data_IF_684951409063
#
_entry.id   IF_684951409063
#
_cell.length_a   1.000
_cell.length_b   1.000
_cell.length_c   1.000
_cell.angle_alpha   90.00
_cell.angle_beta   90.00
_cell.angle_gamma   90.00
#
_symmetry.space_group_name_H-M   'P 1'
#
loop_
_entity.id
_entity.type
_entity.pdbx_description
1 polymer ?
#
# COMPACT_ATOMS: atom_id res chain seq x y z
N UNK A 1 -19.63 -31.98 -9.37
CA UNK A 1 -19.25 -31.34 -10.85
C UNK A 1 -17.87 -30.93 -10.75
N UNK A 2 -16.47 -30.65 -11.14
CA UNK A 2 -15.66 -30.13 -11.30
C UNK A 2 -16.42 -29.02 -12.57
N UNK A 3 -15.89 -28.17 -12.21
CA UNK A 3 -16.48 -26.82 -12.97
C UNK A 3 -15.02 -26.64 -14.22
N UNK A 4 -15.30 -26.90 -15.34
CA UNK A 4 -14.36 -27.18 -16.46
C UNK A 4 -13.95 -25.34 -16.69
N UNK A 5 -12.64 -25.56 -16.31
CA UNK A 5 -12.16 -24.11 -17.15
C UNK A 5 -12.15 -23.76 -18.11
N UNK A 6 -13.48 -23.32 -18.81
CA UNK A 6 -13.58 -23.04 -20.28
C UNK A 6 -13.52 -21.55 -21.10
N UNK A 7 -13.67 -20.46 -20.27
CA UNK A 7 -13.87 -19.53 -20.10
C UNK A 7 -12.21 -18.91 -20.14
N UNK A 8 -11.58 -18.48 -21.48
CA UNK A 8 -10.28 -18.04 -21.49
C UNK A 8 -10.20 -16.35 -20.40
N UNK A 9 -11.11 -15.65 -20.05
CA UNK A 9 -11.42 -14.89 -19.41
C UNK A 9 -10.94 -15.56 -17.76
N UNK A 10 -11.43 -16.19 -17.05
CA UNK A 10 -11.64 -17.10 -16.19
C UNK A 10 -9.69 -17.15 -15.71
N UNK A 11 -10.00 -17.67 -16.41
CA UNK A 11 -7.82 -18.02 -16.72
C UNK A 11 -7.10 -16.52 -16.48
N UNK A 12 -7.32 -15.84 -17.42
CA UNK A 12 -6.69 -14.48 -17.39
C UNK A 12 -6.87 -13.87 -15.70
N UNK A 13 -7.89 -13.91 -14.98
CA UNK A 13 -7.98 -13.37 -13.69
C UNK A 13 -7.77 -14.79 -12.70
N UNK A 14 -7.32 -15.66 -13.14
CA UNK A 14 -6.91 -16.39 -12.35
C UNK A 14 -5.49 -16.35 -11.91
N UNK A 15 -4.47 -15.75 -13.32
CA UNK A 15 -2.75 -15.37 -13.90
C UNK A 15 -2.76 -14.62 -12.41
N UNK A 16 -3.40 -13.40 -12.96
CA UNK A 16 -3.56 -12.05 -12.15
C UNK A 16 -3.24 -12.07 -11.05
N UNK A 17 -4.51 -12.95 -10.03
CA UNK A 17 -4.26 -13.27 -8.88
C UNK A 17 -3.38 -14.10 -8.14
N UNK A 18 -2.82 -14.72 -9.16
CA UNK A 18 -1.23 -15.69 -8.70
C UNK A 18 -0.50 -14.61 -8.71
N UNK A 19 -0.53 -13.97 -9.33
CA UNK A 19 0.83 -12.93 -9.68
C UNK A 19 0.82 -11.94 -8.16
N UNK A 20 0.12 -11.22 -7.97
CA UNK A 20 -0.52 -10.60 -6.87
C UNK A 20 0.19 -11.77 -5.69
N UNK A 21 -0.39 -12.59 -5.42
CA UNK A 21 0.00 -13.71 -4.19
C UNK A 21 1.06 -13.98 -4.90
N UNK A 22 2.01 -13.74 -5.42
CA UNK A 22 3.64 -14.06 -5.63
C UNK A 22 4.28 -12.76 -4.94
N UNK A 23 3.59 -11.27 -5.37
CA UNK A 23 4.15 -10.15 -5.68
C UNK A 23 4.14 -9.80 -4.10
N UNK A 24 3.10 -10.35 -3.29
CA UNK A 24 2.98 -10.38 -1.48
C UNK A 24 3.94 -11.43 -0.98
N UNK A 25 3.78 -12.69 -1.12
CA UNK A 25 5.48 -13.68 -0.89
C UNK A 25 6.56 -12.97 -0.82
N UNK A 26 7.06 -12.27 -1.82
CA UNK A 26 8.21 -11.94 -2.53
C UNK A 26 8.27 -10.84 -1.13
N UNK A 27 7.72 -9.84 -1.53
CA UNK A 27 7.70 -7.99 -0.37
C UNK A 27 7.59 -8.93 1.24
N UNK A 28 6.46 -9.96 1.41
CA UNK A 28 7.32 -10.54 2.72
C UNK A 28 8.59 -11.03 2.94
N UNK A 29 8.64 -11.75 2.07
CA UNK A 29 10.35 -12.05 1.91
C UNK A 29 11.59 -11.30 2.18
N UNK A 30 11.15 -10.39 1.71
CA UNK A 30 12.61 -8.95 1.21
C UNK A 30 12.17 -8.15 2.58
N UNK A 31 11.14 -7.91 3.37
CA UNK A 31 10.83 -7.51 4.47
C UNK A 31 11.06 -8.36 5.76
N UNK A 32 10.97 -9.32 5.84
CA UNK A 32 11.91 -9.80 6.96
C UNK A 32 13.46 -10.24 6.79
N UNK A 33 13.86 -10.56 5.88
CA UNK A 33 15.43 -10.38 4.98
C UNK A 33 16.18 -8.86 5.72
N UNK A 34 15.28 -7.81 5.47
CA UNK A 34 15.42 -6.22 5.54
C UNK A 34 15.42 -6.02 6.93
N UNK A 35 14.41 -6.37 7.87
CA UNK A 35 14.27 -6.90 9.63
C UNK A 35 15.47 -7.54 10.00
N UNK A 36 16.08 -8.93 9.72
CA UNK A 36 16.81 -9.89 10.32
C UNK A 36 18.30 -8.82 10.33
N UNK A 37 18.57 -8.39 9.40
CA UNK A 37 19.70 -7.80 9.06
C UNK A 37 20.29 -6.29 10.01
N UNK A 38 18.69 -5.40 9.83
CA UNK A 38 18.70 -4.14 10.66
C UNK A 38 18.59 -4.58 12.20
N UNK A 39 18.45 -5.60 12.82
CA UNK A 39 17.78 -6.28 14.04
C UNK A 39 18.79 -5.46 15.07
N UNK A 40 20.02 -6.00 15.03
CA UNK A 40 20.94 -5.11 15.86
C UNK A 40 20.51 -3.36 15.94
N UNK A 41 20.48 -2.71 15.00
CA UNK A 41 20.89 -1.63 14.73
C UNK A 41 19.47 -0.95 15.53
N UNK A 42 18.42 -1.56 15.26
CA UNK A 42 16.96 -1.49 15.72
C UNK A 42 17.15 -1.68 17.05
N UNK A 43 17.50 -2.90 17.78
CA UNK A 43 17.68 -2.69 18.90
C UNK A 43 18.12 -1.26 19.93
N UNK A 44 19.58 -1.20 19.46
CA UNK A 44 20.05 -0.14 19.87
C UNK A 44 19.82 1.15 19.59
N UNK A 45 19.20 1.54 18.47
CA UNK A 45 18.38 2.87 17.98
C UNK A 45 17.41 2.93 18.30
N UNK A 46 16.34 2.09 18.27
CA UNK A 46 14.97 2.33 18.55
C UNK A 46 14.62 2.01 19.79
N UNK A 47 14.81 0.40 20.20
CA UNK A 47 14.40 0.20 21.32
C UNK A 47 14.86 0.44 22.56
N UNK A 48 16.23 0.75 22.81
CA UNK A 48 16.76 1.19 23.60
C UNK A 48 16.60 2.74 24.36
N UNK A 49 16.03 3.54 23.21
CA UNK A 49 15.74 5.02 22.93
C UNK A 49 14.47 5.16 23.88
N UNK A 50 14.33 6.24 24.47
CA UNK A 50 12.94 6.94 25.65
C UNK A 50 11.96 6.84 23.88
N UNK A 51 10.71 6.82 24.96
CA UNK A 51 9.58 6.96 23.71
C UNK A 51 9.88 8.32 23.33
N UNK A 52 9.62 8.35 22.11
CA UNK A 52 9.37 10.25 21.41
C UNK A 52 8.04 9.91 20.27
N UNK A 53 7.91 10.61 19.36
CA UNK A 53 7.06 10.59 18.40
C UNK A 53 7.41 10.22 17.57
N UNK A 54 8.95 10.11 17.27
CA UNK A 54 9.38 9.38 15.98
C UNK A 54 9.19 7.39 16.34
N UNK A 55 9.67 7.37 17.49
CA UNK A 55 9.27 5.56 17.79
C UNK A 55 7.95 5.13 17.45
N UNK A 56 7.08 6.02 17.76
CA UNK A 56 5.70 5.67 17.87
C UNK A 56 5.67 5.40 16.04
N UNK A 57 5.95 6.40 15.63
CA UNK A 57 5.38 6.57 14.03
C UNK A 57 6.30 5.29 13.18
N UNK A 58 7.59 5.04 13.88
CA UNK A 58 8.32 3.79 13.15
C UNK A 58 7.96 2.60 13.40
N UNK A 59 7.42 2.33 14.96
CA UNK A 59 6.92 1.23 15.37
C UNK A 59 5.63 0.77 14.53
N UNK A 60 4.54 1.71 14.30
CA UNK A 60 3.51 1.60 13.28
C UNK A 60 3.63 1.23 12.11
N UNK A 61 4.41 1.74 11.62
CA UNK A 61 5.02 1.75 9.79
C UNK A 61 5.50 0.48 10.00
N UNK A 62 6.75 0.05 10.36
CA UNK A 62 7.19 -1.04 9.98
C UNK A 62 6.14 -2.31 10.58
N UNK A 63 5.85 -2.73 11.97
CA UNK A 63 5.45 -3.39 12.74
C UNK A 63 3.67 -4.10 11.58
N UNK A 64 3.26 -2.87 11.75
CA UNK A 64 2.49 -2.57 10.63
C UNK A 64 2.10 -3.18 9.59
N UNK A 65 3.37 -3.16 8.93
CA UNK A 65 3.15 -4.02 7.78
C UNK A 65 3.65 -6.00 7.77
N UNK A 66 4.21 -5.86 9.06
CA UNK A 66 4.30 -7.48 9.72
C UNK A 66 2.75 -7.89 10.12
N UNK A 67 2.03 -7.25 9.84
CA UNK A 67 0.50 -7.51 10.32
C UNK A 67 -0.29 -7.63 9.22
N UNK A 68 0.23 -6.41 8.20
CA UNK A 68 -0.89 -6.48 7.33
C UNK A 68 -0.57 -7.81 6.28
N UNK A 69 1.14 -7.96 5.48
CA UNK A 69 1.02 -8.80 4.52
C UNK A 69 0.84 -10.53 4.85
N UNK A 70 1.26 -10.77 6.01
CA UNK A 70 0.58 -11.92 6.47
C UNK A 70 -0.61 -12.39 6.94
N UNK A 71 -1.61 -11.46 6.76
CA UNK A 71 -3.08 -11.21 6.68
C UNK A 71 -2.84 -11.61 5.18
N UNK A 72 -2.68 -10.51 4.05
CA UNK A 72 -3.45 -10.85 3.01
C UNK A 72 -2.79 -12.07 2.19
N UNK A 73 -1.46 -12.51 2.24
CA UNK A 73 -1.08 -14.21 2.16
C UNK A 73 -1.99 -14.75 2.98
N UNK A 74 -2.82 -14.83 4.31
CA UNK A 74 -3.33 -16.02 4.26
C UNK A 74 -4.81 -16.15 3.64
N UNK A 75 -4.92 -14.37 3.30
CA UNK A 75 -6.24 -14.72 2.34
C UNK A 75 -6.17 -14.87 1.04
N UNK A 76 -5.22 -14.85 0.31
CA UNK A 76 -4.87 -15.52 -1.16
C UNK A 76 -4.60 -17.15 -0.83
N UNK A 77 -3.97 -17.66 -0.15
CA UNK A 77 -3.22 -18.94 -0.11
C UNK A 77 -4.85 -19.88 0.78
N UNK A 78 -5.38 -19.73 1.17
CA UNK A 78 -6.25 -20.31 2.07
C UNK A 78 -7.53 -20.64 1.72
N UNK A 79 -7.82 -21.79 1.35
CA UNK A 79 -8.89 -22.61 0.42
C UNK A 79 -9.96 -21.84 0.78
N UNK A 80 -11.14 -21.80 -0.49
CA UNK A 80 -12.20 -20.74 0.13
C UNK A 80 -13.28 -21.38 0.89
N UNK A 81 -13.46 -22.79 0.60
CA UNK A 81 -13.99 -23.87 1.48
C UNK A 81 -13.86 -24.23 2.87
N UNK A 82 -12.23 -24.17 3.05
CA UNK A 82 -11.81 -24.48 4.28
C UNK A 82 -11.87 -22.76 5.74
N UNK A 83 -12.76 -22.02 4.90
CA UNK A 83 -12.70 -20.82 5.57
C UNK A 83 -14.02 -20.08 5.51
N UNK A 84 -14.61 -19.79 6.92
CA UNK A 84 -16.21 -19.47 7.14
C UNK A 84 -15.86 -18.22 5.93
N UNK A 85 -17.28 -17.99 5.05
CA UNK A 85 -17.14 -16.47 4.16
C UNK A 85 -17.01 -15.47 5.15
N UNK A 86 -17.41 -14.98 6.47
CA UNK A 86 -17.67 -14.12 7.60
C UNK A 86 -16.32 -14.22 7.76
N UNK A 87 -15.47 -14.64 8.24
CA UNK A 87 -13.90 -14.92 8.63
C UNK A 87 -12.92 -14.16 7.10
N UNK A 88 -13.03 -14.31 5.66
CA UNK A 88 -12.77 -14.15 5.32
C UNK A 88 -13.10 -12.69 4.60
N UNK A 89 -14.21 -12.03 4.93
CA UNK A 89 -14.86 -10.99 5.13
C UNK A 89 -14.15 -9.70 6.21
N UNK A 90 -14.32 -10.24 7.39
CA UNK A 90 -13.47 -9.74 8.18
C UNK A 90 -11.68 -9.43 8.40
N UNK A 91 -10.93 -10.36 7.77
CA UNK A 91 -9.76 -10.12 7.52
C UNK A 91 -9.69 -9.88 6.20
N UNK A 92 -10.37 -9.45 5.37
CA UNK A 92 -10.31 -8.31 4.09
C UNK A 92 -10.38 -6.69 4.49
N UNK A 93 -11.56 -6.84 5.29
CA UNK A 93 -11.16 -5.50 6.18
C UNK A 93 -10.44 -4.99 7.11
N UNK A 94 -9.91 -5.83 7.68
CA UNK A 94 -8.81 -6.04 9.08
C UNK A 94 -7.21 -5.19 7.84
N UNK A 95 -7.45 -5.96 6.73
CA UNK A 95 -6.26 -5.75 5.99
C UNK A 95 -6.27 -4.45 5.47
N UNK A 96 -7.11 -4.00 4.93
CA UNK A 96 -7.68 -2.60 4.48
C UNK A 96 -7.45 -1.39 5.27
N UNK A 97 -7.70 -1.50 6.92
CA UNK A 97 -7.62 -0.67 7.57
C UNK A 97 -6.42 -0.48 7.87
N UNK A 98 -5.52 -1.51 8.03
CA UNK A 98 -4.47 -2.06 8.64
C UNK A 98 -3.00 -1.30 7.35
N UNK A 99 -3.38 -1.29 6.06
CA UNK A 99 -2.65 -0.86 4.96
C UNK A 99 -2.97 0.61 5.19
N UNK A 100 -4.48 1.67 4.91
CA UNK A 100 -4.42 2.79 5.28
C UNK A 100 -3.80 3.39 6.42
N UNK A 101 -4.06 3.04 7.40
CA UNK A 101 -3.12 2.94 8.43
C UNK A 101 -1.42 3.34 8.54
N UNK A 102 -0.97 2.19 8.15
CA UNK A 102 0.27 2.46 7.41
C UNK A 102 0.84 3.16 7.03
N UNK A 103 -0.21 3.75 5.65
CA UNK A 103 0.20 4.62 4.53
C UNK A 103 0.28 5.80 5.30
N UNK A 104 -1.07 6.27 5.61
CA UNK A 104 -1.15 7.76 6.32
C UNK A 104 0.24 8.34 7.76
N UNK A 105 0.54 7.03 8.02
CA UNK A 105 1.62 6.97 9.37
C UNK A 105 3.02 7.32 8.08
N UNK A 106 3.40 6.54 7.06
CA UNK A 106 4.54 6.37 6.48
C UNK A 106 4.47 7.51 5.54
N UNK A 107 3.03 8.53 5.32
CA UNK A 107 3.31 9.80 4.09
C UNK A 107 3.05 11.02 5.53
N UNK A 108 2.59 10.60 6.83
CA UNK A 108 3.09 11.74 7.89
C UNK A 108 4.98 11.67 8.49
N UNK A 109 5.62 10.42 7.89
CA UNK A 109 7.25 10.45 8.09
C UNK A 109 7.42 11.58 7.13
N UNK A 110 6.88 11.45 5.75
CA UNK A 110 7.63 12.07 4.79
C UNK A 110 7.24 13.55 4.71
N UNK A 111 5.92 13.93 5.50
CA UNK A 111 5.32 15.12 6.25
C UNK A 111 6.74 15.83 6.68
N UNK A 112 6.93 15.06 8.17
CA UNK A 112 7.95 15.52 8.73
C UNK A 112 9.45 15.83 8.35
N UNK A 113 10.09 14.53 7.74
CA UNK A 113 11.12 14.92 6.78
C UNK A 113 11.74 16.03 6.07
N UNK A 114 10.18 16.42 5.41
CA UNK A 114 10.13 17.26 4.28
C UNK A 114 9.94 18.57 4.90
N UNK A 115 9.09 18.48 6.43
CA UNK A 115 9.66 19.70 7.58
C UNK A 115 10.73 20.30 7.74
N UNK A 116 11.50 19.07 7.91
CA UNK A 116 12.93 19.51 8.70
C UNK A 116 13.93 20.28 8.01
N UNK A 117 13.66 19.30 6.44
CA UNK A 117 14.49 19.49 5.69
C UNK A 117 14.50 21.25 5.16
N UNK A 118 13.30 22.02 5.24
CA UNK A 118 12.88 23.42 5.17
C UNK A 118 12.72 24.03 6.29
N UNK A 119 14.00 23.49 7.08
CA UNK A 119 14.16 24.13 8.48
C UNK A 119 12.59 24.67 9.24
N UNK A 120 11.62 23.62 9.20
CA UNK A 120 10.42 23.97 9.95
C UNK A 120 10.06 25.24 9.26
N UNK A 121 10.07 25.72 8.17
CA UNK A 121 9.44 27.03 7.43
C UNK A 121 7.80 26.46 7.03
N UNK A 122 7.42 26.81 7.84
CA UNK A 122 5.56 27.21 7.72
C UNK A 122 5.23 27.25 6.16
N UNK A 123 5.71 28.02 5.47
CA UNK A 123 5.00 28.24 3.65
C UNK A 123 5.47 26.57 3.33
N UNK A 124 6.35 25.74 3.29
CA UNK A 124 5.95 24.38 2.79
C UNK A 124 5.16 23.66 3.56
N UNK A 125 5.00 23.76 5.34
CA UNK A 125 4.96 22.48 6.00
C UNK A 125 3.22 22.83 6.54
N UNK A 126 2.97 23.80 6.09
CA UNK A 126 1.11 23.91 5.94
C UNK A 126 0.67 23.74 4.93
N UNK A 127 0.73 23.88 3.79
CA UNK A 127 0.39 23.63 2.39
C UNK A 127 0.36 21.94 2.80
N UNK A 128 1.54 22.22 2.64
CA UNK A 128 1.79 19.97 2.38
C UNK A 128 0.83 19.27 3.83
N UNK A 129 0.81 19.98 5.06
CA UNK A 129 0.00 19.30 5.83
C UNK A 129 -1.84 19.60 5.62
N UNK A 130 -1.81 20.21 4.53
CA UNK A 130 -3.46 20.54 4.17
C UNK A 130 -3.70 19.52 3.16
N UNK A 131 -2.63 18.91 2.42
CA UNK A 131 -2.76 18.03 1.15
C UNK A 131 -2.88 16.59 1.98
N UNK A 132 -2.34 16.56 3.04
CA UNK A 132 -2.22 15.38 3.82
C UNK A 132 -3.70 15.11 4.47
N UNK A 133 -3.48 15.92 5.19
CA UNK A 133 -5.36 15.73 6.22
C UNK A 133 -5.90 15.51 5.14
N UNK A 134 -6.44 16.25 3.41
CA UNK A 134 -7.34 16.40 2.93
C UNK A 134 -7.82 14.77 2.50
N UNK A 135 -6.35 14.27 2.04
CA UNK A 135 -6.32 13.33 1.32
C UNK A 135 -6.64 11.77 2.41
N UNK A 136 -5.69 11.71 3.47
CA UNK A 136 -6.05 11.10 4.54
C UNK A 136 -7.19 10.97 4.80
N UNK A 137 -8.18 12.12 4.93
CA UNK A 137 -9.75 11.83 5.34
C UNK A 137 -10.42 11.35 4.15
N UNK A 138 -10.04 11.68 2.70
CA UNK A 138 -10.61 11.35 1.50
C UNK A 138 -10.60 9.71 1.33
N UNK A 139 -8.91 9.52 1.63
CA UNK A 139 -8.97 8.03 1.54
C UNK A 139 -9.69 6.87 2.51
N UNK A 140 -9.64 7.26 3.91
CA UNK A 140 -10.50 6.60 4.67
C UNK A 140 -12.18 6.67 4.14
N UNK A 141 -12.69 8.01 3.65
CA UNK A 141 -13.71 7.91 3.13
C UNK A 141 -13.96 6.63 1.85
N UNK A 142 -13.39 6.71 1.12
CA UNK A 142 -13.30 5.93 0.27
C UNK A 142 -13.11 4.47 0.57
N UNK A 143 -12.43 4.05 1.70
CA UNK A 143 -12.32 3.04 2.18
C UNK A 143 -13.36 2.38 2.23
N UNK A 144 -13.61 3.36 3.35
CA UNK A 144 -14.95 2.89 4.47
C UNK A 144 -16.27 2.55 3.10
N UNK A 145 -15.96 3.59 2.00
CA UNK A 145 -17.54 3.01 1.01
C UNK A 145 -17.16 1.55 -0.01
N UNK A 146 -16.32 1.76 -0.25
CA UNK A 146 -15.33 0.69 -0.76
C UNK A 146 -15.63 -0.90 -0.33
N UNK A 147 -15.41 -0.80 1.12
CA UNK A 147 -15.40 -2.18 2.28
C UNK A 147 -17.02 -2.04 2.61
N UNK A 148 -18.04 -1.14 2.08
CA UNK A 148 -19.06 -1.50 2.12
C UNK A 148 -19.86 -2.24 1.12
N UNK A 149 -19.23 -1.88 -0.41
CA UNK A 149 -20.03 -2.33 -1.61
C UNK A 149 -19.30 -3.56 -2.26
N UNK A 150 -17.96 -3.75 -1.05
CA UNK A 150 -17.47 -5.49 -1.91
C UNK A 150 -18.14 -6.33 -1.22
N UNK A 151 -18.25 -7.29 -2.28
CA UNK A 151 -18.79 -8.78 -1.94
C UNK A 151 -18.00 -9.41 -1.98
N UNK A 152 -17.68 -10.56 -1.13
CA UNK A 152 -16.97 -11.63 -1.81
C UNK A 152 -17.53 -12.75 -2.44
N UNK A 153 -17.27 -13.55 -3.25
CA UNK A 153 -17.91 -14.56 -3.92
C UNK A 153 -16.77 -15.95 -3.79
N UNK A 154 -17.62 -17.30 -4.58
CA UNK A 154 -16.61 -17.95 -4.47
C UNK A 154 -15.37 -18.00 -6.05
N UNK A 155 -14.35 -18.08 -5.81
CA UNK A 155 -12.95 -18.30 -6.78
C UNK A 155 -13.40 -18.46 -8.30
N UNK A 156 -13.41 -17.90 -9.34
CA UNK A 156 -13.64 -17.86 -10.74
C UNK A 156 -13.35 -19.45 -11.38
N UNK A 157 -11.93 -19.77 -10.72
CA UNK A 157 -11.36 -21.03 -10.98
C UNK A 157 -10.58 -21.49 -10.12
N UNK A 158 -10.50 -23.13 -10.22
CA UNK A 158 -9.83 -24.03 -9.56
C UNK A 158 -8.12 -23.37 -9.42
N UNK A 159 -8.03 -22.66 -10.71
CA UNK A 159 -6.18 -22.28 -10.11
C UNK A 159 -6.16 -21.22 -8.93
N UNK A 160 -7.01 -20.57 -8.74
CA UNK A 160 -6.90 -19.64 -7.37
C UNK A 160 -8.03 -20.15 -6.11
N UNK A 161 -7.46 -20.49 -5.01
CA UNK A 161 -8.00 -20.63 -3.91
C UNK A 161 -8.34 -20.09 -2.61
N UNK A 162 -8.02 -18.55 -3.28
CA UNK A 162 -8.53 -17.76 -1.74
C UNK A 162 -9.60 -16.90 -1.86
N UNK A 163 -9.80 -16.22 -0.80
CA UNK A 163 -10.44 -15.27 -0.52
C UNK A 163 -10.23 -14.30 -2.46
N UNK A 164 -12.01 -14.57 -2.99
CA UNK A 164 -11.77 -13.68 -4.03
C UNK A 164 -13.01 -12.58 -4.13
N UNK A 165 -12.46 -11.08 -4.80
CA UNK A 165 -13.56 -10.11 -4.62
C UNK A 165 -14.23 -10.09 -5.73
N UNK A 166 -16.23 -10.52 -5.27
CA UNK A 166 -16.64 -10.73 -6.68
C UNK A 166 -17.04 -9.58 -8.00
N UNK A 167 -17.10 -8.32 -6.87
CA UNK A 167 -17.21 -6.95 -7.05
C UNK A 167 -16.54 -6.14 -6.77
N UNK A 168 -15.74 -5.00 -7.27
CA UNK A 168 -14.80 -4.49 -7.44
C UNK A 168 -14.96 -3.19 -7.93
N UNK A 169 -15.36 -1.42 -7.15
CA UNK A 169 -15.04 -0.65 -7.33
C UNK A 169 -14.07 0.21 -7.78
N UNK A 170 -14.02 0.53 -8.59
CA UNK A 170 -13.25 1.21 -9.37
C UNK A 170 -12.71 2.53 -8.80
N UNK A 171 -13.26 2.68 -7.94
CA UNK A 171 -13.66 3.99 -6.81
C UNK A 171 -11.82 4.24 -5.99
N UNK A 172 -11.49 2.82 -5.73
CA UNK A 172 -10.53 2.48 -5.05
C UNK A 172 -9.75 3.21 -5.81
N UNK A 173 -9.20 3.54 -7.16
CA UNK A 173 -7.94 4.33 -8.00
C UNK A 173 -7.96 5.69 -7.65
N UNK A 174 -9.02 6.31 -6.87
CA UNK A 174 -8.80 7.41 -6.45
C UNK A 174 -7.75 7.96 -5.25
N UNK A 175 -7.99 6.77 -4.29
CA UNK A 175 -6.96 6.41 -2.91
C UNK A 175 -5.88 6.62 -4.16
N UNK A 176 -5.17 5.63 -5.24
CA UNK A 176 -3.65 5.39 -5.73
C UNK A 176 -3.35 7.26 -6.11
N UNK A 177 -4.50 7.64 -6.63
CA UNK A 177 -4.15 8.63 -7.16
C UNK A 177 -3.73 10.20 -5.93
N UNK A 178 -4.29 10.06 -5.26
CA UNK A 178 -4.43 11.03 -4.27
C UNK A 178 -2.70 10.76 -3.66
N UNK A 179 -2.12 9.13 -3.49
CA UNK A 179 -1.67 9.24 -3.07
C UNK A 179 -0.41 9.61 -3.61
N UNK A 180 -0.03 8.96 -5.10
CA UNK A 180 0.83 9.41 -6.13
C UNK A 180 1.11 10.81 -6.05
N UNK A 181 0.15 11.64 -6.01
CA UNK A 181 -0.19 12.95 -6.17
C UNK A 181 0.80 13.48 -4.97
N UNK A 182 0.39 13.10 -3.83
CA UNK A 182 1.07 13.41 -2.32
C UNK A 182 2.65 13.30 -2.54
N UNK A 183 2.98 11.86 -3.11
CA UNK A 183 4.23 11.60 -2.96
C UNK A 183 5.27 12.69 -3.97
N UNK A 184 4.59 12.96 -5.47
CA UNK A 184 5.16 13.56 -5.98
C UNK A 184 5.45 15.42 -5.56
N UNK A 185 4.76 15.43 -5.12
CA UNK A 185 5.02 16.70 -4.49
C UNK A 185 6.07 16.89 -3.35
N UNK A 186 6.20 15.61 -2.56
CA UNK A 186 7.27 15.81 -1.84
C UNK A 186 8.47 15.04 -2.30
N UNK A 187 8.27 14.92 -3.28
CA UNK A 187 9.65 14.36 -4.12
C UNK A 187 10.46 15.67 -5.01
N UNK A 188 9.31 16.59 -5.54
CA UNK A 188 9.61 17.84 -6.05
C UNK A 188 10.46 18.60 -5.32
N UNK A 189 9.59 18.65 -4.13
CA UNK A 189 9.90 19.54 -2.98
C UNK A 189 11.68 19.05 -2.65
N UNK A 190 12.10 17.79 -2.55
CA UNK A 190 13.08 17.65 -1.72
C UNK A 190 13.93 17.38 -2.97
N UNK A 191 13.67 17.33 -4.23
CA UNK A 191 14.68 17.71 -5.36
C UNK A 191 15.23 19.16 -5.28
N UNK A 192 13.95 20.05 -5.52
CA UNK A 192 14.27 21.53 -5.41
C UNK A 192 15.14 21.79 -4.22
N UNK A 193 14.87 21.31 -3.04
CA UNK A 193 15.87 21.54 -2.31
C UNK A 193 17.20 20.92 -2.49
N UNK A 194 17.44 20.27 -2.78
CA UNK A 194 18.58 18.97 -2.91
C UNK A 194 19.34 19.69 -3.67
N UNK A 195 18.89 20.22 -4.89
CA UNK A 195 19.68 21.23 -6.09
C UNK A 195 20.04 22.73 -5.43
N UNK A 196 19.25 23.20 -4.89
CA UNK A 196 19.61 24.91 -4.13
C UNK A 196 21.03 24.41 -3.34
N UNK A 197 20.79 23.44 -2.94
CA UNK A 197 21.52 23.17 -1.61
C UNK A 197 22.90 22.07 -2.00
N UNK A 198 22.93 22.14 -2.91
CA UNK A 198 24.09 20.69 -3.67
C UNK A 198 25.49 21.94 -3.34
N UNK A 199 25.46 22.63 -3.66
CA UNK A 199 26.72 23.35 -3.61
C UNK A 199 26.94 23.85 -1.99
N UNK A 200 25.99 23.95 -1.33
CA UNK A 200 26.42 24.32 -0.04
C UNK A 200 26.32 23.13 1.36
N UNK A 201 25.70 21.90 1.13
CA UNK A 201 25.51 20.95 1.49
C UNK A 201 26.62 19.92 2.39
N UNK A 202 26.60 19.74 3.38
CA UNK A 202 27.38 18.58 4.01
C UNK A 202 27.20 17.15 3.41
N UNK A 203 28.58 16.69 3.78
CA UNK A 203 28.33 15.37 2.75
C UNK A 203 27.31 14.33 3.97
N UNK A 204 27.65 14.13 4.59
CA UNK A 204 25.72 13.93 4.78
C UNK A 204 24.35 14.40 4.36
N UNK A 205 24.44 15.42 3.93
CA UNK A 205 22.66 16.03 3.76
C UNK A 205 23.06 15.51 1.90
N UNK A 206 24.02 15.32 1.38
CA UNK A 206 24.40 14.47 -0.27
C UNK A 206 23.84 12.99 -0.06
N UNK A 207 23.69 11.96 1.21
CA UNK A 207 23.66 10.78 1.29
C UNK A 207 22.09 10.45 1.09
N UNK A 208 21.92 12.19 2.32
CA UNK A 208 20.50 11.99 2.43
C UNK A 208 19.52 12.33 1.01
N UNK A 209 20.16 13.08 0.51
CA UNK A 209 19.23 13.67 -0.98
C UNK A 209 19.60 12.23 -1.77
N UNK A 210 20.89 11.52 -1.98
CA UNK A 210 20.94 10.65 -2.67
C UNK A 210 19.83 9.58 -2.69
N UNK A 211 19.83 8.92 -0.84
CA UNK A 211 19.03 7.72 -0.94
C UNK A 211 17.85 8.44 -0.86
N UNK A 212 17.38 9.33 -0.81
CA UNK A 212 15.56 9.93 -1.08
C UNK A 212 15.28 9.69 -2.64
N UNK A 213 16.14 10.16 -3.41
CA UNK A 213 15.89 10.37 -4.57
C UNK A 213 15.80 8.76 -5.50
N UNK A 214 16.37 7.92 -4.74
CA UNK A 214 16.58 6.33 -5.08
C UNK A 214 14.90 6.18 -4.74
N UNK A 215 14.32 6.09 -2.71
CA UNK A 215 13.55 6.14 -2.68
C UNK A 215 11.94 6.29 -3.38
N UNK A 216 12.30 7.46 -3.98
CA UNK A 216 11.16 8.48 -5.18
C UNK A 216 11.21 7.58 -6.07
N UNK A 217 12.03 7.08 -6.86
CA UNK A 217 12.01 6.16 -8.22
C UNK A 217 11.38 4.95 -7.80
N UNK A 218 11.83 4.18 -7.01
CA UNK A 218 11.13 3.43 -6.32
C UNK A 218 9.54 3.73 -6.09
N UNK A 219 8.92 4.42 -4.90
CA UNK A 219 7.67 4.26 -5.23
C UNK A 219 6.74 5.56 -6.66
N UNK A 220 7.58 6.12 -7.32
CA UNK A 220 6.73 6.48 -8.37
C UNK A 220 6.98 5.17 -9.10
N UNK A 221 8.05 3.72 -9.58
CA UNK A 221 7.21 2.56 -10.03
C UNK A 221 6.48 1.83 -9.12
N UNK A 222 5.96 1.78 -8.23
CA UNK A 222 4.92 1.48 -7.56
C UNK A 222 4.08 1.75 -8.01
N UNK A 223 3.68 3.17 -7.93
CA UNK A 223 2.55 4.07 -8.02
C UNK A 223 1.88 3.62 -9.46
N UNK A 224 2.57 4.06 -10.38
CA UNK A 224 2.72 3.39 -11.94
C UNK A 224 2.13 2.27 -11.76
N UNK A 225 2.87 1.19 -11.45
CA UNK A 225 2.36 -0.05 -11.77
C UNK A 225 1.25 -0.19 -11.27
N UNK A 226 0.66 0.04 -9.82
CA UNK A 226 -0.69 0.15 -9.14
C UNK A 226 -1.58 0.77 -10.55
N UNK A 227 -1.56 1.82 -11.33
CA UNK A 227 -2.15 2.50 -11.93
C UNK A 227 -2.27 1.81 -13.50
N UNK A 228 -1.30 1.29 -14.10
CA UNK A 228 -1.30 0.49 -15.24
C UNK A 228 -2.24 -1.05 -14.99
N UNK A 229 -1.93 -1.24 -13.14
CA UNK A 229 -2.70 -2.42 -12.81
C UNK A 229 -3.76 -2.33 -13.16
N UNK A 230 -4.96 -0.91 -12.25
CA UNK A 230 -6.04 -0.80 -12.62
C UNK A 230 -6.67 -0.70 -14.12
N UNK A 231 -5.65 0.00 -14.69
CA UNK A 231 -6.02 0.83 -15.84
C UNK A 231 -6.11 -0.71 -17.15
N UNK A 232 -5.23 -1.57 -17.39
CA UNK A 232 -5.28 -2.80 -18.05
C UNK A 232 -5.72 -4.22 -16.93
N UNK A 233 -6.23 -4.17 -16.11
CA UNK A 233 -7.22 -4.76 -15.10
C UNK A 233 -8.08 -5.18 -16.62
N UNK A 234 -8.63 -6.28 -16.95
CA UNK A 234 -9.96 -5.84 -18.03
C UNK A 234 -11.00 -5.66 -17.10
N UNK A 235 -11.44 -4.88 -17.64
CA UNK A 235 -12.98 -4.23 -17.57
C UNK A 235 -13.62 -4.99 -16.89
N UNK A 236 -14.08 -5.63 -15.72
CA UNK A 236 -14.46 -6.24 -15.01
C UNK A 236 -16.31 -6.29 -15.90
N UNK A 237 -16.56 -7.19 -17.28
CA UNK A 237 -17.33 -6.81 -18.05
C UNK A 237 -18.88 -6.87 -17.58
N UNK A 238 -19.65 -5.94 -17.51
CA UNK A 238 -20.85 -5.55 -16.70
C UNK A 238 -21.24 -7.61 -16.55
N UNK A 239 -21.74 -8.25 -15.63
CA UNK A 239 -21.67 -8.99 -15.15
C UNK A 239 -23.54 -8.89 -15.57
N UNK A 240 -24.36 -9.75 -16.80
CA UNK A 240 -25.44 -9.65 -16.79
C UNK A 240 -26.63 -9.27 -15.47
N UNK A 241 -27.60 -8.80 -15.06
CA UNK A 241 -28.31 -9.50 -14.01
C UNK A 241 -28.71 -11.22 -13.66
N UNK A 242 -28.76 -11.11 -12.93
CA UNK A 242 -29.13 -13.09 -12.72
C UNK A 242 -30.47 -12.81 -13.82
N UNK A 243 -30.51 -13.86 -14.70
CA UNK A 243 -31.52 -14.25 -15.08
C UNK A 243 -32.57 -14.98 -13.93
N UNK A 244 -33.73 -14.65 -13.48
CA UNK A 244 -34.27 -15.20 -12.54
C UNK A 244 -35.17 -16.22 -13.62
N UNK A 245 -34.35 -17.09 -13.27
CA UNK A 245 -35.22 -18.86 -13.98
C UNK A 245 -35.18 -19.72 -12.65
#
# INVERSE_FOLDING_TARGET
MASTVTDPQDISIAWQLQIVTYTHLSFLTIMVHDWLILLDQEIEYVWRRKWDIGKVLFIISRYGTFYDLPIRLVTHITPYGAVNHSTCSILYKIANWTSILCISVSEFILLLRTHALYSGSKWVSIPLSIVYTVGTVTGIIITARYLGTTTLGPPPSPLFIGCYIERDDTIISIDFLILLVFELIVVILTVLKGFRDYKSGTPLMRVIYRDSVFFFLVLFAESLSAILTLALAPVSGTFPPPSDD
#
